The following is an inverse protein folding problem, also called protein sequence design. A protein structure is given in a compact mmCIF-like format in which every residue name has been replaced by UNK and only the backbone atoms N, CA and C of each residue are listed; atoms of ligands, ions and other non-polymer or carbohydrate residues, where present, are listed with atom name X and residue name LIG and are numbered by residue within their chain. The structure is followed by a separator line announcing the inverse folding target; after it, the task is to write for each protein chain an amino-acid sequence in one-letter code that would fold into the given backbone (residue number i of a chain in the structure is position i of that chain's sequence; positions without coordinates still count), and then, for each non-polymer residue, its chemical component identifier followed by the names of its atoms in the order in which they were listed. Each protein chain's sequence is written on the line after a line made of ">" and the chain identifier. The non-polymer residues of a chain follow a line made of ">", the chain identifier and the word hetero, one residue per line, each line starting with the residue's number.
data_IF_781600850201
#
_entry.id   IF_781600850201
#
_cell.length_a   1.000
_cell.length_b   1.000
_cell.length_c   1.000
_cell.angle_alpha   90.00
_cell.angle_beta   90.00
_cell.angle_gamma   90.00
#
_symmetry.space_group_name_H-M   'P 1'
#
loop_
_entity.id
_entity.type
_entity.pdbx_description
1 polymer ?
#
# COMPACT_ATOMS: atom_id res chain seq x y z
N UNK A 5 -3.02 -21.33 -7.89
CA UNK A 5 -2.36 -20.30 -8.73
C UNK A 5 -1.56 -20.97 -9.83
N UNK A 6 -1.74 -20.56 -11.05
CA UNK A 6 -0.97 -21.20 -12.16
C UNK A 6 0.49 -20.75 -12.07
N UNK A 7 1.37 -21.49 -12.69
CA UNK A 7 2.82 -21.12 -12.65
C UNK A 7 3.02 -19.84 -13.47
N UNK A 8 2.07 -19.51 -14.30
CA UNK A 8 2.20 -18.28 -15.14
C UNK A 8 2.09 -17.02 -14.27
N UNK A 9 1.20 -17.02 -13.32
CA UNK A 9 1.00 -15.81 -12.46
C UNK A 9 2.14 -15.63 -11.45
N UNK A 10 2.63 -16.68 -10.84
CA UNK A 10 3.73 -16.48 -9.85
C UNK A 10 4.92 -15.85 -10.56
N UNK A 11 5.24 -16.29 -11.75
CA UNK A 11 6.39 -15.69 -12.48
C UNK A 11 6.13 -14.19 -12.68
N UNK A 12 4.91 -13.82 -12.98
CA UNK A 12 4.63 -12.37 -13.17
C UNK A 12 4.94 -11.64 -11.86
N UNK A 13 4.62 -12.27 -10.75
CA UNK A 13 4.90 -11.62 -9.44
C UNK A 13 6.37 -11.26 -9.36
N UNK A 14 7.22 -11.99 -10.02
CA UNK A 14 8.67 -11.65 -9.96
C UNK A 14 8.97 -10.55 -10.98
N UNK A 15 8.03 -10.25 -11.84
CA UNK A 15 8.26 -9.18 -12.88
C UNK A 15 7.72 -7.81 -12.41
N UNK A 16 6.77 -7.77 -11.50
CA UNK A 16 6.25 -6.43 -11.07
C UNK A 16 5.33 -6.55 -9.85
N UNK A 17 5.43 -5.60 -8.95
CA UNK A 17 4.57 -5.62 -7.73
C UNK A 17 3.10 -5.58 -8.13
N UNK A 18 2.79 -4.83 -9.15
CA UNK A 18 1.37 -4.71 -9.57
C UNK A 18 0.77 -6.09 -9.86
N UNK A 19 1.52 -6.97 -10.47
CA UNK A 19 0.96 -8.32 -10.77
C UNK A 19 0.60 -9.03 -9.45
N UNK A 20 1.47 -8.98 -8.48
CA UNK A 20 1.18 -9.66 -7.19
C UNK A 20 -0.08 -9.08 -6.56
N UNK A 21 -0.18 -7.78 -6.49
CA UNK A 21 -1.38 -7.16 -5.87
C UNK A 21 -2.57 -7.18 -6.85
N UNK A 22 -2.33 -7.38 -8.13
CA UNK A 22 -3.46 -7.38 -9.12
C UNK A 22 -4.01 -8.79 -9.32
N UNK A 23 -3.40 -9.80 -8.74
CA UNK A 23 -3.93 -11.19 -8.93
C UNK A 23 -4.92 -11.52 -7.81
N UNK A 24 -5.97 -12.24 -8.14
CA UNK A 24 -6.98 -12.60 -7.11
C UNK A 24 -6.31 -13.40 -5.99
N UNK A 25 -5.41 -14.28 -6.33
CA UNK A 25 -4.73 -15.07 -5.26
C UNK A 25 -3.59 -14.25 -4.69
N UNK A 26 -2.93 -13.48 -5.51
CA UNK A 26 -1.83 -12.65 -4.99
C UNK A 26 -2.42 -11.72 -3.94
N UNK A 27 -3.56 -11.15 -4.23
CA UNK A 27 -4.22 -10.25 -3.23
C UNK A 27 -4.49 -11.07 -1.96
N UNK A 28 -5.12 -12.19 -2.10
CA UNK A 28 -5.42 -13.04 -0.90
C UNK A 28 -4.10 -13.45 -0.24
N UNK A 29 -3.17 -13.91 -1.01
CA UNK A 29 -1.86 -14.32 -0.44
C UNK A 29 -1.14 -13.07 0.09
N UNK A 30 -1.16 -12.01 -0.68
CA UNK A 30 -0.49 -10.78 -0.24
C UNK A 30 -1.17 -10.26 1.04
N UNK A 31 -2.47 -10.21 1.06
CA UNK A 31 -3.16 -9.72 2.28
C UNK A 31 -2.79 -10.64 3.45
N UNK A 32 -2.72 -11.91 3.21
CA UNK A 32 -2.34 -12.85 4.30
C UNK A 32 -0.88 -12.58 4.67
N UNK A 33 -0.05 -12.34 3.70
CA UNK A 33 1.37 -12.06 4.00
C UNK A 33 1.49 -10.82 4.89
N UNK A 34 0.71 -9.82 4.63
CA UNK A 34 0.78 -8.59 5.48
C UNK A 34 0.45 -8.96 6.91
N UNK A 35 -0.51 -9.82 7.10
CA UNK A 35 -0.88 -10.25 8.47
C UNK A 35 0.34 -10.88 9.14
N UNK A 36 1.12 -11.59 8.39
CA UNK A 36 2.34 -12.24 8.97
C UNK A 36 3.27 -11.14 9.50
N UNK A 37 3.37 -10.04 8.78
CA UNK A 37 4.25 -8.92 9.23
C UNK A 37 3.36 -7.86 9.88
N UNK A 38 2.10 -8.16 10.01
CA UNK A 38 1.15 -7.20 10.65
C UNK A 38 1.21 -5.86 9.93
N UNK A 39 1.34 -5.90 8.63
CA UNK A 39 1.38 -4.64 7.82
C UNK A 39 0.06 -4.54 7.04
N UNK A 40 -0.99 -5.12 7.58
CA UNK A 40 -2.30 -5.07 6.87
C UNK A 40 -2.80 -3.63 6.81
N UNK A 41 -2.29 -2.77 7.64
CA UNK A 41 -2.74 -1.36 7.57
C UNK A 41 -2.35 -0.80 6.20
N UNK A 42 -1.28 -1.29 5.65
CA UNK A 42 -0.82 -0.81 4.31
C UNK A 42 -1.87 -1.08 3.22
N UNK A 43 -2.46 -2.25 3.19
CA UNK A 43 -3.47 -2.50 2.12
C UNK A 43 -4.71 -1.64 2.40
N UNK A 44 -5.09 -1.51 3.63
CA UNK A 44 -6.27 -0.65 3.92
C UNK A 44 -5.91 0.77 3.45
N UNK A 45 -4.71 1.19 3.71
CA UNK A 45 -4.27 2.54 3.25
C UNK A 45 -4.27 2.54 1.72
N UNK A 46 -3.81 1.47 1.12
CA UNK A 46 -3.80 1.40 -0.37
C UNK A 46 -5.22 1.54 -0.88
N UNK A 47 -6.16 0.86 -0.27
CA UNK A 47 -7.57 0.97 -0.73
C UNK A 47 -8.03 2.41 -0.57
N UNK A 48 -7.67 3.03 0.52
CA UNK A 48 -8.07 4.44 0.73
C UNK A 48 -7.35 5.30 -0.32
N UNK A 49 -6.12 4.97 -0.61
CA UNK A 49 -5.37 5.75 -1.63
C UNK A 49 -6.03 5.58 -3.00
N UNK A 50 -6.48 4.39 -3.31
CA UNK A 50 -7.12 4.18 -4.64
C UNK A 50 -8.35 5.09 -4.75
N UNK A 51 -9.17 5.13 -3.73
CA UNK A 51 -10.35 6.03 -3.79
C UNK A 51 -9.84 7.45 -3.96
N UNK A 52 -8.78 7.78 -3.27
CA UNK A 52 -8.18 9.12 -3.38
C UNK A 52 -7.67 9.33 -4.80
N UNK A 53 -7.07 8.32 -5.39
CA UNK A 53 -6.54 8.43 -6.77
C UNK A 53 -7.68 8.53 -7.79
N UNK A 54 -8.85 8.09 -7.44
CA UNK A 54 -9.99 8.16 -8.42
C UNK A 54 -10.65 9.54 -8.33
N UNK A 55 -10.70 10.10 -7.15
CA UNK A 55 -11.32 11.45 -7.01
C UNK A 55 -10.39 12.49 -7.66
N UNK A 56 -10.84 13.12 -8.72
CA UNK A 56 -9.99 14.13 -9.42
C UNK A 56 -10.39 15.55 -9.01
N UNK A 57 -11.36 15.69 -8.14
CA UNK A 57 -11.78 17.05 -7.70
C UNK A 57 -10.98 17.45 -6.45
N UNK A 58 -10.09 18.43 -6.50
CA UNK A 58 -9.31 18.79 -5.29
C UNK A 58 -10.19 19.35 -4.16
N UNK A 59 -11.44 19.61 -4.45
CA UNK A 59 -12.33 20.14 -3.39
C UNK A 59 -12.87 18.98 -2.55
N UNK A 60 -12.86 17.78 -3.09
CA UNK A 60 -13.36 16.60 -2.32
C UNK A 60 -12.20 15.90 -1.62
N UNK A 61 -11.00 16.10 -2.08
CA UNK A 61 -9.82 15.43 -1.44
C UNK A 61 -9.63 15.94 -0.01
N UNK A 62 -9.81 17.22 0.20
CA UNK A 62 -9.63 17.78 1.57
C UNK A 62 -10.45 16.98 2.60
N UNK A 63 -11.76 16.96 2.50
CA UNK A 63 -12.58 16.20 3.50
C UNK A 63 -12.01 14.80 3.81
N UNK A 64 -11.84 13.96 2.82
CA UNK A 64 -11.32 12.60 3.10
C UNK A 64 -9.84 12.66 3.47
N UNK A 65 -9.11 13.60 2.94
CA UNK A 65 -7.67 13.69 3.27
C UNK A 65 -7.52 13.87 4.78
N UNK A 66 -8.25 14.79 5.34
CA UNK A 66 -8.17 15.01 6.80
C UNK A 66 -8.59 13.75 7.53
N UNK A 67 -9.66 13.13 7.11
CA UNK A 67 -10.13 11.88 7.78
C UNK A 67 -9.05 10.80 7.65
N UNK A 68 -8.57 10.57 6.45
CA UNK A 68 -7.52 9.54 6.26
C UNK A 68 -6.24 10.00 6.96
N UNK A 69 -5.86 11.23 6.75
CA UNK A 69 -4.64 11.76 7.39
C UNK A 69 -4.78 11.66 8.90
N UNK A 70 -5.87 12.15 9.42
CA UNK A 70 -6.07 12.10 10.89
C UNK A 70 -6.12 10.64 11.36
N UNK A 71 -6.75 9.78 10.60
CA UNK A 71 -6.85 8.36 11.04
C UNK A 71 -5.52 7.60 10.81
N UNK A 72 -5.05 7.54 9.60
CA UNK A 72 -3.80 6.76 9.31
C UNK A 72 -2.51 7.57 9.53
N UNK A 73 -2.51 8.87 9.31
CA UNK A 73 -1.22 9.65 9.46
C UNK A 73 -1.13 10.38 10.80
N UNK A 74 -2.17 10.47 11.58
CA UNK A 74 -2.03 11.20 12.87
C UNK A 74 -0.95 10.52 13.72
N UNK A 75 -0.06 11.28 14.27
CA UNK A 75 1.01 10.68 15.11
C UNK A 75 0.39 9.93 16.29
N UNK A 76 -0.84 10.23 16.63
CA UNK A 76 -1.49 9.53 17.78
C UNK A 76 -2.37 8.39 17.25
N UNK A 77 -2.43 8.24 15.96
CA UNK A 77 -3.27 7.15 15.38
C UNK A 77 -2.87 5.81 16.01
N UNK A 78 -3.84 4.97 16.28
CA UNK A 78 -3.52 3.65 16.89
C UNK A 78 -2.84 2.75 15.87
N UNK A 79 -3.26 2.83 14.62
CA UNK A 79 -2.65 1.98 13.54
C UNK A 79 -1.81 2.85 12.60
N UNK A 80 -0.78 3.46 13.09
CA UNK A 80 0.07 4.31 12.21
C UNK A 80 0.64 3.47 11.07
N UNK A 81 0.68 4.01 9.89
CA UNK A 81 1.24 3.24 8.74
C UNK A 81 2.75 3.41 8.73
N UNK A 82 3.46 2.37 8.40
CA UNK A 82 4.94 2.46 8.38
C UNK A 82 5.39 3.29 7.17
N UNK A 83 5.92 4.45 7.42
CA UNK A 83 6.40 5.34 6.32
C UNK A 83 7.65 6.06 6.80
N UNK A 84 8.34 6.74 5.93
CA UNK A 84 9.57 7.46 6.40
C UNK A 84 9.14 8.66 7.23
N UNK A 85 10.06 9.28 7.91
CA UNK A 85 9.71 10.44 8.77
C UNK A 85 9.30 11.66 7.94
N UNK A 86 9.69 11.74 6.69
CA UNK A 86 9.33 12.93 5.86
C UNK A 86 8.01 12.74 5.09
N UNK A 87 7.68 11.54 4.71
CA UNK A 87 6.42 11.33 3.92
C UNK A 87 5.18 11.78 4.69
N UNK A 88 5.10 11.52 5.96
CA UNK A 88 3.89 11.94 6.72
C UNK A 88 3.72 13.46 6.63
N UNK A 89 4.80 14.19 6.74
CA UNK A 89 4.71 15.67 6.64
C UNK A 89 4.16 16.04 5.26
N UNK A 90 4.59 15.35 4.24
CA UNK A 90 4.11 15.67 2.87
C UNK A 90 2.59 15.59 2.81
N UNK A 91 2.01 14.57 3.39
CA UNK A 91 0.53 14.48 3.36
C UNK A 91 -0.05 15.65 4.15
N UNK A 92 0.56 15.98 5.26
CA UNK A 92 0.06 17.12 6.08
C UNK A 92 0.19 18.41 5.25
N UNK A 93 1.26 18.54 4.52
CA UNK A 93 1.46 19.75 3.68
C UNK A 93 0.40 19.78 2.58
N UNK A 94 -0.01 18.64 2.10
CA UNK A 94 -1.04 18.63 1.03
C UNK A 94 -2.34 19.26 1.56
N UNK A 95 -2.44 19.39 2.85
CA UNK A 95 -3.66 20.01 3.43
C UNK A 95 -3.79 21.43 2.89
N UNK A 96 -2.68 22.12 2.78
CA UNK A 96 -2.71 23.51 2.25
C UNK A 96 -3.13 23.45 0.78
N UNK A 97 -2.67 22.47 0.05
CA UNK A 97 -3.04 22.35 -1.40
C UNK A 97 -3.26 20.87 -1.74
N UNK A 98 -4.40 20.31 -1.37
CA UNK A 98 -4.69 18.88 -1.67
C UNK A 98 -4.70 18.60 -3.18
N UNK A 99 -3.84 17.72 -3.63
CA UNK A 99 -3.79 17.38 -5.09
C UNK A 99 -3.91 15.86 -5.25
N UNK A 100 -4.04 15.39 -6.45
CA UNK A 100 -4.17 13.93 -6.67
C UNK A 100 -2.82 13.27 -6.39
N UNK A 101 -1.76 14.04 -6.36
CA UNK A 101 -0.41 13.46 -6.10
C UNK A 101 -0.12 13.49 -4.60
N UNK A 102 -1.05 13.96 -3.81
CA UNK A 102 -0.83 14.02 -2.35
C UNK A 102 -0.59 12.62 -1.78
N UNK A 103 -1.42 11.67 -2.11
CA UNK A 103 -1.25 10.29 -1.56
C UNK A 103 -0.43 9.42 -2.52
N UNK A 104 -0.10 9.93 -3.67
CA UNK A 104 0.71 9.11 -4.62
C UNK A 104 2.10 8.90 -4.02
N UNK A 105 2.64 9.93 -3.40
CA UNK A 105 3.99 9.79 -2.78
C UNK A 105 3.93 8.73 -1.69
N UNK A 106 2.87 8.71 -0.93
CA UNK A 106 2.75 7.70 0.15
C UNK A 106 2.52 6.34 -0.48
N UNK A 107 1.70 6.27 -1.49
CA UNK A 107 1.45 4.97 -2.15
C UNK A 107 2.77 4.44 -2.70
N UNK A 108 3.56 5.31 -3.25
CA UNK A 108 4.88 4.89 -3.80
C UNK A 108 5.71 4.27 -2.68
N UNK A 109 5.65 4.86 -1.52
CA UNK A 109 6.44 4.31 -0.37
C UNK A 109 5.86 2.94 0.01
N UNK A 110 4.56 2.79 -0.01
CA UNK A 110 3.98 1.46 0.33
C UNK A 110 4.46 0.45 -0.71
N UNK A 111 4.43 0.82 -1.97
CA UNK A 111 4.91 -0.11 -3.02
C UNK A 111 6.38 -0.43 -2.76
N UNK A 112 7.18 0.59 -2.58
CA UNK A 112 8.62 0.38 -2.31
C UNK A 112 8.79 -0.37 -0.99
N UNK A 113 8.01 -0.06 0.00
CA UNK A 113 8.16 -0.75 1.31
C UNK A 113 7.94 -2.25 1.14
N UNK A 114 6.80 -2.66 0.66
CA UNK A 114 6.56 -4.13 0.51
C UNK A 114 7.43 -4.69 -0.62
N UNK A 115 7.64 -3.94 -1.66
CA UNK A 115 8.48 -4.44 -2.79
C UNK A 115 9.91 -4.71 -2.28
N UNK A 116 10.42 -3.85 -1.45
CA UNK A 116 11.80 -4.06 -0.94
C UNK A 116 11.86 -5.25 0.03
N UNK A 117 10.85 -5.45 0.84
CA UNK A 117 10.88 -6.56 1.84
C UNK A 117 9.86 -7.67 1.52
N UNK A 118 8.63 -7.33 1.27
CA UNK A 118 7.61 -8.40 1.00
C UNK A 118 8.00 -9.23 -0.23
N UNK A 119 8.42 -8.59 -1.30
CA UNK A 119 8.79 -9.36 -2.53
C UNK A 119 9.94 -10.31 -2.20
N UNK A 120 10.98 -9.83 -1.58
CA UNK A 120 12.11 -10.74 -1.25
C UNK A 120 11.59 -11.85 -0.36
N UNK A 121 10.74 -11.52 0.57
CA UNK A 121 10.17 -12.56 1.46
C UNK A 121 9.20 -13.44 0.66
N UNK A 122 8.43 -12.86 -0.22
CA UNK A 122 7.48 -13.68 -1.02
C UNK A 122 8.25 -14.74 -1.80
N UNK A 123 9.29 -14.36 -2.48
CA UNK A 123 10.07 -15.36 -3.25
C UNK A 123 10.58 -16.42 -2.28
N UNK A 124 10.94 -16.02 -1.09
CA UNK A 124 11.45 -17.00 -0.08
C UNK A 124 10.34 -17.38 0.91
N UNK A 125 9.12 -16.98 0.66
CA UNK A 125 8.02 -17.33 1.61
C UNK A 125 7.59 -18.78 1.39
N UNK A 126 6.98 -19.39 2.36
CA UNK A 126 6.54 -20.79 2.20
C UNK A 126 5.38 -20.88 1.20
N UNK A 127 4.47 -19.94 1.22
CA UNK A 127 3.35 -19.99 0.24
C UNK A 127 3.90 -19.96 -1.18
N UNK A 128 4.76 -19.03 -1.46
CA UNK A 128 5.35 -18.93 -2.82
C UNK A 128 6.10 -20.22 -3.16
N UNK A 129 6.90 -20.70 -2.26
CA UNK A 129 7.65 -21.95 -2.53
C UNK A 129 6.66 -23.08 -2.78
N UNK A 130 5.59 -23.14 -2.03
CA UNK A 130 4.59 -24.21 -2.26
C UNK A 130 4.08 -24.07 -3.68
N UNK A 131 3.78 -22.87 -4.08
CA UNK A 131 3.30 -22.62 -5.47
C UNK A 131 4.46 -22.85 -6.44
N UNK A 132 5.64 -22.44 -6.04
CA UNK A 132 6.85 -22.61 -6.91
C UNK A 132 7.78 -23.66 -6.30
N UNK A 133 7.48 -24.89 -6.49
CA UNK A 133 8.34 -25.96 -5.93
C UNK A 133 9.54 -26.16 -6.87
#
# INVERSE_FOLDING_TARGET
>A
MRGSVSQEEVKKWAESLENLINHECGLAAFKAFLKSEYSEENIDFWISCEEYKKIKSPSKLSPKAKKIYNEFISVQATKEVNLDSCTREETSRNMLEPTITCFDEAQKKIFNLMEKDSYRRFLKSRFYLDLTNPSSCGAEKQKGAKSSADCTSLVPQCAHHHHHHP
#
